data_IF_236222565196
#
_entry.id   IF_236222565196
#
_cell.length_a   1.000
_cell.length_b   1.000
_cell.length_c   1.000
_cell.angle_alpha   90.00
_cell.angle_beta   90.00
_cell.angle_gamma   90.00
#
_symmetry.space_group_name_H-M   'P 1'
#
loop_
_entity.id
_entity.type
_entity.pdbx_description
1 polymer ?
#
# COMPACT_ATOMS: atom_id res chain seq x y z
N UNK A 1 -11.40 -6.13 8.85
CA UNK A 1 -10.60 -5.77 8.05
C UNK A 1 -10.62 -4.19 7.55
N UNK A 2 -10.32 -3.50 6.81
CA UNK A 2 -9.82 -1.59 6.34
C UNK A 2 -11.14 -2.24 5.50
N UNK A 3 -12.30 -2.68 4.97
CA UNK A 3 -13.20 -2.34 4.51
C UNK A 3 -14.47 -1.85 5.39
N UNK A 4 -14.52 -2.86 6.64
CA UNK A 4 -15.61 -2.16 7.36
C UNK A 4 -15.46 -1.03 7.99
N UNK A 5 -13.85 -0.53 8.04
CA UNK A 5 -13.41 0.71 8.37
C UNK A 5 -13.69 1.73 7.52
N UNK A 6 -13.60 1.71 6.51
CA UNK A 6 -14.34 2.57 5.59
C UNK A 6 -15.66 2.58 5.70
N UNK A 7 -16.38 1.38 5.32
CA UNK A 7 -17.82 1.47 5.54
C UNK A 7 -18.46 2.60 6.44
N UNK A 8 -17.92 1.86 7.64
CA UNK A 8 -18.38 2.69 9.07
C UNK A 8 -18.13 4.07 9.47
N UNK A 9 -16.72 4.86 8.66
CA UNK A 9 -16.66 6.32 8.32
C UNK A 9 -17.62 7.03 7.45
N UNK A 10 -18.50 5.97 6.11
CA UNK A 10 -18.98 6.43 5.18
C UNK A 10 -20.45 6.38 5.70
N UNK A 11 -20.67 5.38 6.33
CA UNK A 11 -22.36 5.37 6.99
C UNK A 11 -22.27 6.55 8.09
N UNK A 12 -21.16 6.67 8.88
CA UNK A 12 -21.63 8.51 9.56
C UNK A 12 -21.99 9.35 8.72
N UNK A 13 -21.34 9.37 7.47
CA UNK A 13 -21.45 10.65 6.98
C UNK A 13 -22.35 10.69 6.19
N UNK A 14 -23.38 9.77 6.07
CA UNK A 14 -25.07 9.12 5.47
C UNK A 14 -24.79 8.56 4.07
N UNK A 15 -23.37 8.03 3.88
CA UNK A 15 -23.19 7.36 2.85
C UNK A 15 -23.24 5.84 2.62
N UNK A 16 -23.56 5.06 1.54
CA UNK A 16 -23.83 3.85 1.82
C UNK A 16 -22.70 3.42 0.55
N UNK A 17 -22.32 2.33 0.84
CA UNK A 17 -20.77 1.30 -0.32
C UNK A 17 -21.79 0.84 -1.59
N UNK A 18 -21.15 2.23 -2.71
CA UNK A 18 -22.47 1.89 -3.52
C UNK A 18 -23.25 2.86 -4.46
N UNK A 19 -23.55 4.00 -3.16
CA UNK A 19 -23.92 5.35 -3.82
C UNK A 19 -23.83 6.16 -4.94
N UNK A 20 -22.13 5.91 -4.78
CA UNK A 20 -21.01 6.41 -5.98
C UNK A 20 -20.06 5.72 -6.56
N UNK A 21 -20.25 5.94 -7.76
CA UNK A 21 -19.00 5.03 -9.13
C UNK A 21 -18.11 4.56 -8.24
N UNK A 22 -17.85 3.24 -8.25
CA UNK A 22 -16.54 2.52 -7.72
C UNK A 22 -15.28 3.00 -8.86
N UNK A 23 -13.73 3.07 -8.39
CA UNK A 23 -12.95 3.03 -8.99
C UNK A 23 -12.43 1.50 -9.24
N UNK A 24 -12.29 1.17 -10.26
CA UNK A 24 -11.85 -0.26 -10.58
C UNK A 24 -10.54 -0.58 -10.89
N UNK A 25 -9.50 0.62 -10.21
CA UNK A 25 -8.06 0.40 -10.62
C UNK A 25 -7.58 -0.78 -10.11
N UNK A 26 -7.50 -1.60 -9.38
CA UNK A 26 -7.16 -2.73 -8.46
C UNK A 26 -7.62 -3.12 -9.06
N UNK A 27 -8.76 -3.54 -9.87
CA UNK A 27 -9.11 -4.85 -10.13
C UNK A 27 -8.57 -5.13 -11.87
N UNK A 28 -8.22 -4.12 -12.37
CA UNK A 28 -7.44 -3.90 -13.47
C UNK A 28 -6.35 -4.55 -13.65
N UNK A 29 -5.48 -4.73 -12.49
CA UNK A 29 -4.30 -5.65 -11.88
C UNK A 29 -4.66 -6.78 -11.39
N UNK A 30 -5.80 -7.72 -11.40
CA UNK A 30 -5.97 -8.85 -10.50
C UNK A 30 -5.59 -9.83 -12.00
N UNK A 31 -6.05 -9.56 -13.25
CA UNK A 31 -5.56 -11.05 -13.95
C UNK A 31 -4.33 -10.91 -14.74
N UNK A 32 -3.34 -9.97 -14.15
CA UNK A 32 -1.71 -10.14 -14.30
C UNK A 32 -1.04 -11.21 -12.45
N UNK A 33 -1.95 -11.40 -11.82
CA UNK A 33 -1.96 -11.98 -10.47
C UNK A 33 -1.92 -13.31 -10.75
N UNK A 34 -1.05 -14.37 -11.21
CA UNK A 34 -0.56 -15.32 -11.68
C UNK A 34 -0.19 -16.33 -10.59
N UNK A 35 0.88 -15.74 -9.38
CA UNK A 35 1.41 -16.44 -8.65
C UNK A 35 1.41 -16.04 -7.29
N UNK A 36 1.88 -16.14 -6.50
CA UNK A 36 2.19 -15.46 -5.13
C UNK A 36 2.78 -14.63 -5.28
N UNK A 37 4.09 -15.01 -5.72
CA UNK A 37 5.32 -13.80 -5.66
C UNK A 37 4.55 -12.65 -6.91
N UNK A 38 3.60 -12.57 -7.95
CA UNK A 38 3.01 -11.76 -8.12
C UNK A 38 1.96 -10.81 -7.16
N UNK A 39 1.27 -11.56 -6.22
CA UNK A 39 0.43 -11.45 -5.78
C UNK A 39 1.15 -10.53 -4.49
N UNK A 40 2.08 -10.64 -4.32
CA UNK A 40 2.75 -9.78 -2.94
C UNK A 40 3.09 -9.01 -3.21
N UNK A 41 4.23 -8.59 -4.60
CA UNK A 41 4.84 -7.79 -5.22
C UNK A 41 3.94 -6.61 -5.56
N UNK A 42 2.69 -6.98 -6.26
CA UNK A 42 1.76 -6.31 -6.74
C UNK A 42 0.52 -5.35 -5.40
N UNK A 43 0.16 -6.40 -4.73
CA UNK A 43 -0.52 -5.78 -3.45
C UNK A 43 0.39 -5.66 -2.33
N UNK A 44 1.09 -6.36 -1.59
CA UNK A 44 1.97 -6.13 -0.28
C UNK A 44 3.08 -4.74 -0.40
N UNK A 45 3.56 -5.23 -1.87
CA UNK A 45 5.04 -4.44 -1.85
C UNK A 45 4.66 -3.33 -3.21
N UNK A 46 3.52 -2.84 -3.22
CA UNK A 46 3.26 -1.98 -4.08
C UNK A 46 2.22 -1.18 -3.76
N UNK A 47 0.55 -1.25 -3.85
CA UNK A 47 -0.61 -0.88 -3.33
C UNK A 47 -0.91 -0.88 -1.88
N UNK A 48 -0.26 -1.91 -0.81
CA UNK A 48 -0.22 -1.47 0.31
C UNK A 48 1.20 -0.60 1.33
N UNK A 49 2.31 -0.84 0.20
CA UNK A 49 3.19 0.06 0.72
C UNK A 49 3.22 1.29 0.37
N UNK A 50 2.05 2.04 -0.98
CA UNK A 50 1.84 3.23 -1.06
C UNK A 50 0.93 3.76 -0.30
N UNK A 51 0.02 3.18 0.75
CA UNK A 51 -0.71 3.20 2.32
C UNK A 51 0.27 4.09 2.74
N UNK A 52 1.51 3.63 3.35
CA UNK A 52 2.35 4.15 4.32
C UNK A 52 1.90 5.98 4.02
N UNK A 53 1.75 6.07 2.88
CA UNK A 53 2.37 7.50 2.29
C UNK A 53 0.70 7.91 2.51
N UNK A 54 -0.35 7.70 1.42
CA UNK A 54 -1.56 8.05 1.78
C UNK A 54 -2.64 8.15 3.20
N UNK A 55 -2.32 6.69 3.92
CA UNK A 55 -3.45 6.72 4.97
C UNK A 55 -2.91 8.19 6.35
N UNK A 56 -1.26 8.75 6.19
CA UNK A 56 -0.95 9.46 7.24
C UNK A 56 -1.55 10.98 6.48
N UNK A 57 -1.41 11.20 5.06
CA UNK A 57 -1.98 12.20 4.49
C UNK A 57 -3.45 12.45 4.68
N UNK A 58 -4.37 11.62 4.20
CA UNK A 58 -5.88 11.21 4.44
C UNK A 58 -6.01 11.70 6.40
N UNK A 59 -5.08 10.87 7.06
CA UNK A 59 -5.46 11.25 8.29
C UNK A 59 -5.52 12.47 8.64
N UNK A 60 -4.50 13.25 8.79
CA UNK A 60 -4.08 14.92 8.80
C UNK A 60 -4.91 15.56 8.07
N UNK A 61 -5.40 15.30 6.33
CA UNK A 61 -6.78 16.18 6.48
C UNK A 61 -8.13 16.20 6.45
N UNK A 62 -8.36 14.63 7.15
CA UNK A 62 -9.36 14.88 8.38
C UNK A 62 -9.44 15.65 9.72
N UNK A 63 -8.18 15.38 9.88
CA UNK A 63 -7.81 16.17 11.88
C UNK A 63 -8.12 17.68 11.27
N UNK A 64 -6.97 18.09 9.76
CA UNK A 64 -7.59 19.55 9.65
C UNK A 64 -8.70 19.91 9.27
N UNK A 65 -10.16 19.26 8.96
CA UNK A 65 -10.99 19.53 9.05
C UNK A 65 -11.96 19.11 9.90
N UNK A 66 -11.30 18.63 10.95
CA UNK A 66 -12.54 18.31 12.19
C UNK A 66 -12.76 17.14 12.30
N UNK A 67 -12.24 16.17 11.62
CA UNK A 67 -13.05 14.89 11.25
C UNK A 67 -11.90 13.82 12.06
N UNK A 68 -12.33 14.11 13.75
CA UNK A 68 -11.14 12.88 14.06
C UNK A 68 -11.27 11.73 14.00
N UNK A 69 -12.90 10.85 14.02
CA UNK A 69 -12.88 9.73 13.69
C UNK A 69 -12.23 9.31 12.75
N UNK A 70 -12.29 9.82 11.32
CA UNK A 70 -11.89 9.64 10.60
C UNK A 70 -9.94 9.27 10.28
N UNK A 71 -9.77 10.37 11.23
CA UNK A 71 -8.24 10.49 11.33
C UNK A 71 -7.77 9.72 12.19
N UNK A 72 -8.55 8.76 12.99
CA UNK A 72 -8.20 7.46 14.05
C UNK A 72 -8.52 5.97 13.12
N UNK A 73 -9.22 6.17 12.14
CA UNK A 73 -9.49 5.11 10.80
C UNK A 73 -8.11 5.00 10.45
N UNK A 74 -7.68 5.82 10.00
CA UNK A 74 -6.23 6.54 9.13
C UNK A 74 -5.21 6.27 9.58
N UNK A 75 -4.82 6.37 10.94
CA UNK A 75 -4.45 5.61 11.83
C UNK A 75 -4.09 4.21 11.99
N UNK A 76 -5.16 3.92 12.14
CA UNK A 76 -5.40 2.38 12.26
C UNK A 76 -4.98 1.40 11.21
N UNK A 77 -5.57 1.82 9.74
CA UNK A 77 -4.90 1.20 8.68
C UNK A 77 -3.46 1.50 8.40
N UNK A 78 -2.61 2.83 8.98
CA UNK A 78 -1.73 2.76 9.03
C UNK A 78 -0.83 1.69 9.62
N UNK A 79 -1.18 1.56 10.69
CA UNK A 79 -0.80 0.35 11.87
C UNK A 79 -0.28 -0.99 11.28
N UNK A 80 -1.66 -1.01 10.41
CA UNK A 80 -2.00 -2.41 9.36
C UNK A 80 -0.85 -2.43 8.49
N UNK A 81 -0.84 -1.62 7.68
CA UNK A 81 -0.03 -1.38 6.62
C UNK A 81 1.27 -2.06 6.32
N UNK A 82 1.94 -0.83 7.56
CA UNK A 82 3.27 -1.69 8.50
C UNK A 82 3.51 -3.00 8.55
N UNK A 83 2.36 -3.53 9.23
CA UNK A 83 2.56 -4.76 9.23
C UNK A 83 2.37 -6.06 7.95
N UNK A 84 1.64 -5.51 7.13
CA UNK A 84 1.29 -6.35 5.39
C UNK A 84 2.62 -5.76 4.90
N UNK A 85 3.48 -4.81 4.84
CA UNK A 85 4.43 -4.64 3.86
C UNK A 85 5.45 -5.40 4.83
N UNK A 86 6.10 -5.52 6.10
CA UNK A 86 7.02 -6.48 6.66
C UNK A 86 6.43 -8.26 6.53
N UNK A 87 5.13 -8.28 6.10
CA UNK A 87 4.54 -9.86 5.42
C UNK A 87 5.05 -9.88 4.16
N UNK A 88 4.58 -8.61 2.99
CA UNK A 88 4.93 -8.46 2.05
C UNK A 88 6.24 -9.12 1.19
N UNK A 89 7.47 -8.25 2.70
CA UNK A 89 9.24 -8.64 2.32
C UNK A 89 9.97 -10.10 2.61
N UNK A 90 9.24 -10.69 3.74
CA UNK A 90 9.22 -11.48 4.29
C UNK A 90 9.24 -12.67 3.53
N UNK A 91 8.00 -12.48 2.32
CA UNK A 91 7.25 -13.10 1.16
C UNK A 91 8.06 -13.23 0.21
N UNK A 92 8.42 -12.87 -0.40
CA UNK A 92 9.57 -11.93 -1.59
C UNK A 92 10.78 -12.33 -1.21
N UNK A 93 11.01 -12.39 -0.03
CA UNK A 93 13.01 -13.16 -0.14
C UNK A 93 12.95 -14.59 0.21
N UNK A 94 11.36 -15.05 0.10
CA UNK A 94 11.35 -16.32 0.42
C UNK A 94 10.70 -17.26 -1.17
N UNK A 95 10.06 -16.12 -1.76
CA UNK A 95 9.40 -16.17 -3.16
C UNK A 95 10.38 -16.33 -4.10
N UNK A 96 11.18 -15.26 -4.18
CA UNK A 96 12.15 -14.66 -5.20
C UNK A 96 13.58 -15.95 -5.89
N UNK A 97 14.15 -15.61 -6.93
CA UNK A 97 15.22 -16.72 -7.21
C UNK A 97 15.98 -16.62 -6.28
N UNK A 98 16.70 -17.48 -5.58
CA UNK A 98 17.75 -17.29 -4.91
C UNK A 98 19.14 -15.98 -4.45
N UNK A 99 19.57 -16.12 -5.78
CA UNK A 99 20.17 -15.05 -5.99
C UNK A 99 20.01 -13.60 -6.60
N UNK A 100 19.26 -13.61 -6.80
CA UNK A 100 18.39 -12.32 -7.19
C UNK A 100 18.13 -11.09 -5.86
N UNK A 101 18.87 -10.40 -6.32
CA UNK A 101 18.74 -9.00 -5.04
C UNK A 101 17.00 -8.87 -4.96
N UNK A 102 16.39 -8.74 -3.37
CA UNK A 102 14.86 -8.61 -3.70
C UNK A 102 14.60 -6.85 -4.32
N UNK A 103 15.27 -5.99 -4.32
CA UNK A 103 14.59 -4.87 -4.72
C UNK A 103 14.82 -5.27 -6.70
N UNK A 104 15.66 -6.10 -7.20
CA UNK A 104 15.62 -6.35 -8.67
C UNK A 104 13.87 -7.65 -8.73
N UNK A 105 14.59 -8.27 -7.88
CA UNK A 105 13.22 -9.76 -8.11
C UNK A 105 11.80 -8.70 -8.30
N UNK A 106 11.74 -7.82 -7.15
CA UNK A 106 10.24 -6.76 -7.60
C UNK A 106 10.12 -6.45 -8.55
N UNK A 107 11.09 -5.61 -8.83
CA UNK A 107 10.79 -4.78 -10.29
C UNK A 107 10.55 -5.41 -11.47
N UNK A 108 11.25 -6.69 -11.58
CA UNK A 108 11.28 -7.80 -12.47
C UNK A 108 9.59 -8.38 -12.23
N UNK A 109 9.03 -8.63 -11.08
CA UNK A 109 8.10 -9.10 -11.03
C UNK A 109 7.09 -8.09 -11.29
N UNK A 110 6.83 -6.97 -11.35
CA UNK A 110 6.09 -5.94 -11.70
C UNK A 110 5.99 -5.54 -13.27
N UNK A 111 7.34 -5.79 -14.07
CA UNK A 111 7.63 -5.67 -15.35
C UNK A 111 6.11 -6.75 -15.66
N UNK A 112 5.92 -7.80 -15.00
CA UNK A 112 5.26 -8.91 -15.81
C UNK A 112 4.02 -9.26 -15.39
N UNK A 113 3.23 -7.80 -14.58
CA UNK A 113 2.31 -7.41 -13.94
C UNK A 113 1.75 -6.21 -14.39
N UNK A 114 2.62 -5.59 -15.62
CA UNK A 114 2.78 -4.35 -16.05
C UNK A 114 2.43 -3.22 -14.74
N UNK A 115 2.77 -3.16 -13.79
CA UNK A 115 2.38 -2.01 -12.57
C UNK A 115 3.60 -1.48 -12.73
N UNK A 116 3.80 -0.17 -12.70
CA UNK A 116 4.76 0.63 -12.57
C UNK A 116 5.30 1.11 -11.29
N UNK A 117 6.54 0.44 -10.66
CA UNK A 117 7.10 0.51 -9.39
C UNK A 117 6.81 1.78 -8.72
N UNK A 118 6.62 3.10 -9.76
CA UNK A 118 6.06 4.64 -8.73
C UNK A 118 4.89 4.45 -7.92
N UNK A 119 4.29 2.91 -7.95
CA UNK A 119 2.73 3.20 -7.51
C UNK A 119 3.35 2.69 -6.35
N UNK A 120 4.00 2.69 -5.82
CA UNK A 120 4.34 2.21 -4.68
C UNK A 120 4.53 2.63 -3.58
N UNK A 121 4.92 4.16 -4.29
CA UNK A 121 4.69 5.75 -3.11
C UNK A 121 3.40 6.30 -3.47
N UNK A 122 3.39 7.35 -2.48
CA UNK A 122 1.70 8.21 -2.64
C UNK A 122 3.23 9.71 -3.51
N UNK A 123 1.75 11.13 -2.89
CA UNK A 123 2.50 12.44 -3.71
C UNK A 123 3.94 12.70 -3.12
N UNK A 124 3.90 12.12 -1.78
CA UNK A 124 5.01 12.90 -0.50
C UNK A 124 5.50 11.27 0.12
N UNK A 125 6.61 11.06 0.07
CA UNK A 125 7.26 9.79 0.45
C UNK A 125 7.56 9.97 1.98
N UNK A 126 7.10 9.13 2.49
CA UNK A 126 6.88 9.66 4.55
C UNK A 126 8.03 8.31 4.56
N UNK A 127 9.17 8.79 5.65
CA UNK A 127 10.01 7.76 5.39
C UNK A 127 10.12 7.01 6.86
N UNK A 128 9.63 8.07 7.70
CA UNK A 128 9.18 7.04 9.10
C UNK A 128 8.41 5.73 9.43
N UNK A 129 7.02 5.87 8.84
CA UNK A 129 6.12 5.03 8.50
C UNK A 129 6.90 3.23 7.69
N UNK A 130 7.58 3.22 6.56
CA UNK A 130 8.47 2.98 5.92
C UNK A 130 10.11 2.44 7.09
N UNK A 131 10.81 3.07 7.86
CA UNK A 131 11.22 2.43 8.61
C UNK A 131 10.75 1.74 9.59
N UNK A 132 9.71 2.19 10.09
CA UNK A 132 8.99 1.06 11.27
C UNK A 132 8.65 -0.15 10.68
N UNK A 133 8.02 0.03 9.33
CA UNK A 133 8.23 -1.50 8.64
C UNK A 133 9.51 -1.93 8.43
N UNK A 134 10.22 -2.04 8.40
CA UNK A 134 12.07 -2.39 8.73
C UNK A 134 12.34 -2.43 7.26
N UNK A 135 11.61 -1.12 6.34
CA UNK A 135 12.04 -1.13 4.83
C UNK A 135 13.50 -0.45 4.62
N UNK A 136 15.06 -1.78 4.11
CA UNK A 136 16.22 -0.88 4.12
C UNK A 136 16.21 0.76 3.60
N UNK A 137 17.40 1.40 3.77
CA UNK A 137 17.32 3.05 3.65
C UNK A 137 17.84 2.21 1.83
N UNK A 138 18.10 1.86 1.67
CA UNK A 138 18.35 1.68 0.15
C UNK A 138 16.98 1.55 -1.03
N UNK A 139 16.53 0.80 -0.28
CA UNK A 139 14.70 0.66 -0.83
C UNK A 139 14.14 1.77 -0.76
N UNK A 140 14.05 2.40 0.47
CA UNK A 140 13.49 4.31 0.45
C UNK A 140 14.40 5.55 -0.42
N UNK A 141 15.78 5.14 -0.47
CA UNK A 141 16.28 6.12 -1.50
C UNK A 141 16.15 5.73 -2.86
N UNK A 142 16.07 4.53 -3.30
CA UNK A 142 14.78 4.14 -4.48
C UNK A 142 13.73 4.56 -4.94
N UNK A 143 13.16 4.29 -4.11
CA UNK A 143 11.40 4.75 -3.87
C UNK A 143 11.72 6.39 -3.98
N UNK A 144 12.53 6.98 -3.60
CA UNK A 144 12.71 8.49 -3.71
C UNK A 144 13.12 8.97 -5.22
N UNK A 145 13.48 8.32 -5.89
CA UNK A 145 14.10 8.22 -7.08
C UNK A 145 13.08 7.81 -8.29
N UNK A 146 11.73 7.29 -7.86
CA UNK A 146 10.80 6.90 -8.95
C UNK A 146 9.99 8.18 -9.30
#
# INVERSE_FOLDING_TARGET
GHVRLYMSGMERLGIRFGDMPLYRHFWMHTPHITSPLHYISTMSLTFEMANLDFAPMYGRSFAHFGDTEAAEIMTTILADEIRQEKFGRRWLARLKQEESPPWEAWLLTLQSTKLQPKRAKGFVLHTAPRKSAGLPDSWIEQLQKL
#
